data_IF_115231762529
#
_entry.id   IF_115231762529
#
_cell.length_a   1.000
_cell.length_b   1.000
_cell.length_c   1.000
_cell.angle_alpha   90.00
_cell.angle_beta   90.00
_cell.angle_gamma   90.00
#
_symmetry.space_group_name_H-M   'P 1'
#
loop_
_entity.id
_entity.type
_entity.pdbx_description
1 polymer ?
#
# COMPACT_ATOMS: atom_id res chain seq x y z
N UNK A 1 21.91 -48.60 -25.38
CA UNK A 1 20.90 -47.68 -25.63
C UNK A 1 19.37 -47.41 -24.35
N UNK A 2 19.69 -47.28 -23.34
CA UNK A 2 18.83 -47.58 -22.34
C UNK A 2 18.60 -46.43 -21.25
N UNK A 3 19.45 -45.37 -21.11
CA UNK A 3 19.84 -44.27 -20.25
C UNK A 3 19.93 -42.98 -20.36
N UNK A 4 19.19 -42.62 -21.30
CA UNK A 4 19.18 -41.25 -21.81
C UNK A 4 17.55 -40.28 -21.39
N UNK A 5 17.00 -41.40 -21.75
CA UNK A 5 15.05 -40.59 -20.91
C UNK A 5 15.02 -40.95 -19.51
N UNK A 6 16.01 -40.41 -18.73
CA UNK A 6 16.12 -40.22 -17.35
C UNK A 6 16.57 -38.68 -17.02
N UNK A 7 17.40 -38.47 -17.93
CA UNK A 7 17.57 -36.80 -17.45
C UNK A 7 17.08 -36.08 -18.18
N UNK A 8 15.83 -35.99 -19.09
CA UNK A 8 15.03 -34.66 -18.86
C UNK A 8 13.94 -34.22 -18.33
N UNK A 9 13.52 -34.84 -17.32
CA UNK A 9 12.32 -35.57 -16.23
C UNK A 9 13.16 -34.29 -15.21
N UNK A 10 14.20 -33.72 -14.71
CA UNK A 10 14.41 -33.01 -13.56
C UNK A 10 14.78 -31.58 -14.14
N UNK A 11 14.44 -30.86 -15.19
CA UNK A 11 15.14 -29.46 -15.15
C UNK A 11 13.38 -28.62 -14.98
N UNK A 12 12.64 -29.50 -14.98
CA UNK A 12 11.30 -28.79 -14.86
C UNK A 12 10.63 -27.92 -13.23
N UNK A 13 11.36 -28.39 -12.23
CA UNK A 13 11.13 -28.58 -11.11
C UNK A 13 11.44 -27.13 -10.22
N UNK A 14 12.27 -26.12 -11.15
CA UNK A 14 13.08 -25.00 -9.99
C UNK A 14 12.29 -23.55 -10.61
N UNK A 15 11.02 -23.95 -11.18
CA UNK A 15 10.60 -22.32 -11.40
C UNK A 15 9.02 -22.28 -10.82
N UNK A 16 9.03 -22.85 -9.55
CA UNK A 16 8.15 -22.59 -8.42
C UNK A 16 8.85 -21.39 -7.71
N UNK A 17 9.35 -20.54 -8.05
CA UNK A 17 9.75 -19.25 -7.04
C UNK A 17 8.55 -18.71 -6.50
N UNK A 18 8.07 -18.25 -5.88
CA UNK A 18 7.80 -17.17 -4.78
C UNK A 18 6.38 -16.53 -4.92
N UNK A 19 5.63 -16.99 -5.17
CA UNK A 19 3.88 -16.15 -5.08
C UNK A 19 3.53 -16.49 -3.55
N UNK A 20 4.40 -16.20 -2.53
CA UNK A 20 3.28 -16.11 -1.40
C UNK A 20 3.21 -14.73 -1.95
N UNK A 21 1.71 -14.96 -1.37
CA UNK A 21 0.54 -13.67 -1.52
C UNK A 21 1.27 -12.68 0.50
N UNK A 22 2.30 -12.17 -0.20
CA UNK A 22 2.20 -11.17 0.69
C UNK A 22 1.41 -10.75 1.71
N UNK A 23 1.53 -9.81 2.70
CA UNK A 23 0.50 -9.80 3.83
C UNK A 23 -0.75 -8.86 3.27
N UNK A 24 -0.66 -8.31 2.39
CA UNK A 24 -1.69 -7.31 1.40
C UNK A 24 -1.68 -7.84 0.10
N UNK A 25 -2.22 -8.76 -0.38
CA UNK A 25 -2.67 -9.12 -1.75
C UNK A 25 -3.53 -8.67 -2.45
N UNK A 26 -4.05 -7.46 -1.63
CA UNK A 26 -5.28 -7.15 -2.56
C UNK A 26 -5.19 -5.45 -2.53
N UNK A 27 -3.59 -4.80 -1.83
CA UNK A 27 -3.25 -3.53 -1.63
C UNK A 27 -3.08 -2.86 -3.43
N UNK A 28 -3.46 -1.81 -3.69
CA UNK A 28 -3.21 -0.77 -4.69
C UNK A 28 -2.23 -0.34 -4.49
N UNK A 29 -0.59 -1.05 -5.59
CA UNK A 29 0.81 -0.29 -5.45
C UNK A 29 0.94 0.54 -5.75
N UNK A 30 2.01 1.64 -5.92
CA UNK A 30 2.73 2.61 -6.82
C UNK A 30 4.08 2.71 -6.39
N UNK A 31 4.91 2.36 -7.02
CA UNK A 31 6.48 2.34 -7.25
C UNK A 31 7.07 3.16 -7.72
N UNK A 32 7.41 4.27 -6.24
CA UNK A 32 7.51 5.62 -6.48
C UNK A 32 8.95 5.54 -6.49
N UNK A 33 10.01 6.78 -7.65
CA UNK A 33 11.37 6.95 -8.06
C UNK A 33 11.80 7.69 -6.59
N UNK A 34 11.67 7.20 -5.18
CA UNK A 34 12.09 7.93 -4.39
C UNK A 34 12.34 7.55 -3.02
N UNK A 35 13.45 7.51 -2.48
CA UNK A 35 13.77 6.62 -1.10
C UNK A 35 12.62 7.11 -0.17
N UNK A 36 13.11 6.03 0.68
CA UNK A 36 11.99 5.69 2.04
C UNK A 36 11.41 6.41 2.73
N UNK A 37 12.80 7.13 3.15
CA UNK A 37 12.83 8.07 4.13
C UNK A 37 12.46 9.67 3.92
N UNK A 38 12.58 10.18 2.65
CA UNK A 38 11.99 10.93 1.97
C UNK A 38 10.30 11.02 1.75
N UNK A 39 10.55 9.72 1.37
CA UNK A 39 8.99 9.14 1.59
C UNK A 39 8.03 9.85 2.06
N UNK A 40 8.58 8.73 3.25
CA UNK A 40 7.85 9.59 4.56
C UNK A 40 7.73 10.54 5.00
N UNK A 41 9.41 11.70 5.08
CA UNK A 41 9.23 12.84 5.88
C UNK A 41 8.30 13.75 4.75
N UNK A 42 8.30 13.54 3.39
CA UNK A 42 7.06 14.32 2.78
C UNK A 42 5.51 13.95 2.78
N UNK A 43 5.29 12.96 3.46
CA UNK A 43 4.03 12.68 3.56
C UNK A 43 3.86 12.96 5.57
N UNK A 44 4.57 13.00 5.92
CA UNK A 44 5.26 14.58 7.34
C UNK A 44 4.74 16.04 6.62
N UNK A 45 5.69 16.18 5.62
CA UNK A 45 5.14 17.65 5.70
C UNK A 45 3.92 17.53 5.21
N UNK A 46 3.37 16.57 4.48
CA UNK A 46 1.62 16.77 4.04
C UNK A 46 0.72 16.91 4.91
N UNK A 47 0.71 16.28 6.38
CA UNK A 47 0.02 16.04 7.11
C UNK A 47 -0.19 17.35 7.95
N UNK A 48 1.16 17.66 7.98
CA UNK A 48 1.36 18.88 8.86
C UNK A 48 1.05 20.63 8.25
N UNK A 49 1.03 20.29 6.91
CA UNK A 49 0.17 21.25 6.35
C UNK A 49 -1.34 21.58 6.03
N UNK A 50 -1.65 19.95 6.13
CA UNK A 50 -3.30 19.82 5.82
C UNK A 50 -3.59 18.90 7.02
N UNK A 51 -3.64 19.33 8.33
CA UNK A 51 -3.82 18.90 9.23
C UNK A 51 -5.37 18.06 9.50
N UNK A 52 -5.61 18.39 8.23
CA UNK A 52 -7.60 17.47 7.66
C UNK A 52 -7.29 16.58 7.70
N UNK A 53 -5.95 16.01 7.18
CA UNK A 53 -5.64 14.37 7.14
C UNK A 53 -4.60 13.54 7.88
N UNK A 54 -5.03 14.57 9.40
CA UNK A 54 -4.31 13.76 10.44
C UNK A 54 -5.60 12.82 11.56
N UNK A 55 -5.09 11.49 11.12
CA UNK A 55 -6.19 10.76 11.80
C UNK A 55 -6.54 11.24 13.69
N UNK A 56 -7.67 11.55 13.77
CA UNK A 56 -7.83 11.54 15.36
C UNK A 56 -7.64 11.20 16.26
N UNK A 57 -6.24 11.07 17.56
CA UNK A 57 -5.98 10.20 18.66
C UNK A 57 -6.92 9.48 18.88
N UNK A 58 -8.10 9.38 19.04
CA UNK A 58 -9.57 9.09 19.77
C UNK A 58 -9.60 7.61 18.64
N UNK A 59 -9.56 7.55 17.43
CA UNK A 59 -9.40 6.23 16.84
C UNK A 59 -8.34 5.32 17.18
N UNK A 60 -7.03 5.58 17.53
CA UNK A 60 -5.92 4.12 18.02
C UNK A 60 -5.04 4.25 17.07
N UNK A 61 -5.13 5.20 15.93
CA UNK A 61 -4.22 4.44 14.82
C UNK A 61 -3.26 5.92 14.48
N UNK A 62 -1.93 5.25 14.79
CA UNK A 62 -0.86 6.29 14.69
C UNK A 62 -0.21 5.63 13.54
N UNK A 63 0.94 6.71 12.72
CA UNK A 63 1.71 6.55 11.89
C UNK A 63 3.13 6.10 12.58
N UNK A 64 3.51 4.74 11.93
CA UNK A 64 4.28 3.93 12.05
C UNK A 64 5.14 2.71 11.97
N UNK A 65 6.21 2.25 12.35
CA UNK A 65 6.54 0.78 12.35
C UNK A 65 5.33 0.20 13.61
N UNK A 66 5.05 -0.52 13.29
CA UNK A 66 4.31 -1.71 14.00
C UNK A 66 5.34 -2.20 15.31
N UNK A 67 6.56 -2.81 14.92
CA UNK A 67 7.53 -2.95 15.84
C UNK A 67 8.84 -2.99 15.12
N UNK A 68 9.79 -2.60 15.97
CA UNK A 68 11.48 -2.08 15.48
C UNK A 68 11.58 -2.51 13.76
N UNK A 69 11.53 -4.33 13.79
CA UNK A 69 11.49 -5.06 12.33
C UNK A 69 10.80 -5.18 11.73
N UNK A 70 9.42 -4.00 11.26
CA UNK A 70 8.51 -4.02 10.69
C UNK A 70 9.16 -3.52 9.20
N UNK A 71 8.89 -4.27 8.10
CA UNK A 71 9.00 -3.97 6.84
C UNK A 71 8.69 -2.64 6.70
N UNK A 72 6.74 -2.31 6.55
CA UNK A 72 5.70 -1.38 6.13
C UNK A 72 6.04 -0.43 7.56
N UNK A 73 5.75 0.68 6.94
CA UNK A 73 5.92 1.82 7.42
C UNK A 73 4.25 1.92 7.50
N UNK A 74 3.57 1.96 8.09
CA UNK A 74 1.93 2.39 8.02
C UNK A 74 1.22 3.61 8.03
N UNK A 75 0.20 4.07 7.47
CA UNK A 75 -0.07 5.58 7.19
C UNK A 75 -1.45 5.51 7.44
N UNK A 76 -2.04 6.40 8.24
CA UNK A 76 -3.52 6.55 8.47
C UNK A 76 -3.90 7.76 8.01
N UNK A 77 -4.23 8.07 7.01
CA UNK A 77 -4.75 9.24 6.46
C UNK A 77 -6.46 9.33 6.70
N UNK A 78 -6.85 10.57 7.15
CA UNK A 78 -8.53 11.25 7.38
C UNK A 78 -8.83 11.68 5.90
N UNK A 79 -10.04 11.08 6.28
CA UNK A 79 -11.02 12.05 5.31
C UNK A 79 -12.10 12.55 5.44
N UNK A 80 -11.70 13.98 5.74
CA UNK A 80 -12.89 14.13 6.50
C UNK A 80 -14.17 14.45 5.40
N UNK A 81 -14.24 14.71 4.33
CA UNK A 81 -15.63 14.62 3.73
C UNK A 81 -16.16 13.80 3.37
N UNK A 82 -15.69 12.59 3.89
CA UNK A 82 -16.10 10.32 3.86
C UNK A 82 -16.34 10.36 5.41
N UNK A 83 -16.29 11.43 6.58
CA UNK A 83 -15.95 10.47 7.51
C UNK A 83 -14.95 9.07 7.38
N UNK A 84 -14.20 8.72 6.95
CA UNK A 84 -13.10 7.82 6.60
C UNK A 84 -11.83 8.24 6.83
N UNK A 85 -11.47 6.70 7.31
CA UNK A 85 -9.87 6.80 7.72
C UNK A 85 -9.64 5.47 6.66
N UNK A 86 -8.67 6.21 5.39
CA UNK A 86 -7.68 5.72 4.31
C UNK A 86 -6.42 4.58 5.21
N UNK A 87 -6.39 3.38 5.15
CA UNK A 87 -4.90 2.78 5.45
C UNK A 87 -3.85 2.63 3.95
N UNK A 88 -2.71 3.02 4.22
CA UNK A 88 -2.02 3.07 3.67
C UNK A 88 -0.47 2.04 4.00
N UNK A 89 0.60 1.87 3.53
CA UNK A 89 2.21 1.63 3.55
C UNK A 89 2.80 2.38 3.09
N UNK A 90 4.17 2.09 3.48
CA UNK A 90 5.19 2.33 2.51
C UNK A 90 6.48 1.26 3.34
N UNK A 91 7.13 1.18 2.03
CA UNK A 91 8.05 0.04 1.56
C UNK A 91 9.50 0.28 1.11
N UNK A 92 10.27 0.19 1.85
CA UNK A 92 11.65 0.33 0.74
C UNK A 92 11.56 -0.73 -0.16
N UNK A 93 11.62 -0.90 -1.78
CA UNK A 93 12.57 -1.66 -2.61
C UNK A 93 13.67 -1.97 -2.76
N UNK A 94 14.26 -0.22 -2.96
CA UNK A 94 15.68 0.16 -3.67
C UNK A 94 16.54 1.53 -2.18
N UNK A 95 17.38 1.62 -3.21
CA UNK A 95 18.11 2.70 -2.41
C UNK A 95 17.25 4.14 -2.69
N UNK A 96 16.60 4.13 -3.72
CA UNK A 96 16.09 5.22 -4.68
C UNK A 96 14.44 5.04 -4.90
N UNK A 97 14.30 3.57 -4.54
CA UNK A 97 13.02 3.03 -4.77
C UNK A 97 12.05 2.74 -3.58
N UNK A 98 10.54 2.76 -3.53
CA UNK A 98 9.77 2.72 -2.63
C UNK A 98 8.26 2.65 -3.49
N UNK A 99 7.38 1.44 -2.68
CA UNK A 99 6.21 0.84 -3.10
C UNK A 99 5.49 1.74 -1.58
N UNK A 100 4.29 2.47 -2.21
CA UNK A 100 3.31 3.08 -1.33
C UNK A 100 2.29 2.50 -2.08
N UNK A 101 1.38 1.91 -1.15
CA UNK A 101 0.22 1.00 -1.26
C UNK A 101 -1.32 1.19 -0.02
N UNK A 102 -1.94 1.32 -1.07
CA UNK A 102 -3.29 2.16 -1.09
C UNK A 102 -3.89 1.14 -0.57
N UNK A 103 -4.45 0.52 0.95
CA UNK A 103 -4.61 -1.29 1.24
C UNK A 103 -6.42 -1.13 1.36
N UNK A 104 -7.21 -0.26 2.40
CA UNK A 104 -8.17 -0.35 2.99
C UNK A 104 -8.54 0.88 3.14
N UNK A 105 -10.32 1.43 3.70
CA UNK A 105 -11.08 2.34 4.10
C UNK A 105 -11.96 1.65 5.03
N UNK A 106 -11.89 2.51 6.19
CA UNK A 106 -12.66 2.43 7.00
C UNK A 106 -13.69 3.69 7.51
N UNK A 107 -15.34 3.43 7.98
CA UNK A 107 -16.09 4.54 8.31
C UNK A 107 -15.59 4.96 9.43
N UNK A 108 -15.70 6.31 9.73
CA UNK A 108 -15.74 6.51 11.26
C UNK A 108 -16.55 5.94 12.55
N UNK A 109 -17.59 5.79 11.52
CA UNK A 109 -19.06 5.06 12.24
C UNK A 109 -19.04 3.13 12.57
N UNK A 110 -17.90 2.79 11.54
CA UNK A 110 -17.65 1.65 11.39
C UNK A 110 -16.76 0.84 12.21
N UNK A 111 -16.92 0.72 13.54
CA UNK A 111 -15.75 0.44 14.63
C UNK A 111 -15.12 -1.36 14.72
N UNK A 112 -15.50 -1.80 13.25
CA UNK A 112 -15.10 -3.21 13.35
C UNK A 112 -13.97 -3.61 11.41
N UNK A 113 -15.29 -3.50 10.61
CA UNK A 113 -15.05 -2.94 9.25
C UNK A 113 -13.96 -2.42 8.00
N UNK A 114 -12.67 -2.74 7.80
CA UNK A 114 -12.37 -2.61 6.93
C UNK A 114 -12.26 -2.78 6.12
N UNK A 115 -12.91 -2.41 4.52
CA UNK A 115 -13.38 -2.36 3.34
C UNK A 115 -11.91 -2.48 2.23
N UNK A 116 -11.06 -3.29 2.20
CA UNK A 116 -10.20 -3.60 1.38
C UNK A 116 -10.18 -3.15 -0.38
N UNK A 117 -9.23 -2.43 -0.88
CA UNK A 117 -9.45 -2.39 -2.11
C UNK A 117 -8.78 -3.26 -3.03
N UNK A 118 -9.54 -3.55 -4.13
CA UNK A 118 -9.76 -4.46 -5.31
C UNK A 118 -10.09 -5.93 -4.57
N UNK A 119 -10.54 -5.60 -3.73
CA UNK A 119 -11.49 -7.16 -2.83
C UNK A 119 -12.83 -7.16 -2.67
N UNK A 120 -13.16 -5.75 -1.60
CA UNK A 120 -14.67 -5.60 -0.94
C UNK A 120 -15.57 -4.73 -1.75
N UNK A 121 -14.86 -4.32 -2.51
CA UNK A 121 -15.63 -3.40 -3.47
C UNK A 121 -16.10 -3.86 -4.62
N UNK A 122 -17.27 -3.46 -4.98
CA UNK A 122 -18.12 -3.56 -6.79
C UNK A 122 -16.41 -2.82 -8.08
N UNK A 123 -16.44 -3.34 -8.83
CA UNK A 123 -15.49 -2.96 -9.77
C UNK A 123 -15.56 -1.13 -10.29
N UNK A 124 -16.41 -0.72 -10.66
CA UNK A 124 -16.89 0.61 -10.80
C UNK A 124 -16.31 1.82 -9.24
N UNK A 125 -17.11 1.05 -8.43
CA UNK A 125 -16.53 2.06 -6.91
C UNK A 125 -14.87 1.64 -6.32
N UNK A 126 -14.54 0.36 -6.64
CA UNK A 126 -13.18 -0.09 -6.60
C UNK A 126 -12.49 1.26 -7.50
N UNK A 127 -12.62 1.53 -8.91
CA UNK A 127 -11.98 2.37 -9.37
C UNK A 127 -11.97 3.68 -8.66
N UNK A 128 -13.26 3.96 -8.50
CA UNK A 128 -13.65 5.62 -7.83
C UNK A 128 -12.71 5.46 -7.27
N UNK A 129 -12.42 5.21 -5.56
CA UNK A 129 -11.68 5.41 -4.91
C UNK A 129 -10.36 5.13 -4.89
N UNK A 130 -9.47 4.21 -6.00
CA UNK A 130 -8.39 4.41 -6.18
C UNK A 130 -8.06 5.54 -6.84
N UNK A 131 -8.78 6.23 -8.11
CA UNK A 131 -8.78 7.44 -8.34
C UNK A 131 -8.83 8.63 -7.65
N UNK A 132 -9.74 8.33 -6.65
CA UNK A 132 -9.89 9.27 -5.43
C UNK A 132 -8.03 9.49 -4.69
N UNK A 133 -7.77 8.38 -4.60
CA UNK A 133 -6.50 8.61 -3.49
C UNK A 133 -5.54 9.06 -4.27
N UNK A 134 -5.66 8.49 -5.87
CA UNK A 134 -4.70 9.13 -6.45
C UNK A 134 -4.43 10.59 -6.62
N UNK A 135 -5.49 11.35 -6.98
CA UNK A 135 -6.10 12.83 -6.84
C UNK A 135 -6.35 13.71 -5.43
N UNK A 136 -6.17 12.68 -4.54
CA UNK A 136 -5.98 13.47 -2.61
C UNK A 136 -5.06 13.28 -2.06
N UNK A 137 -4.20 12.10 -2.64
CA UNK A 137 -3.18 11.77 -1.95
C UNK A 137 -2.00 11.77 -2.48
N UNK A 138 -1.94 11.23 -3.41
CA UNK A 138 -0.81 11.36 -4.31
C UNK A 138 -0.03 11.93 -5.28
N UNK A 139 -1.16 12.86 -6.16
CA UNK A 139 -0.95 14.44 -6.39
C UNK A 139 -0.37 15.21 -5.22
N UNK A 140 -1.43 15.53 -4.15
CA UNK A 140 -0.64 16.45 -3.02
C UNK A 140 0.32 16.30 -2.51
N UNK A 141 0.17 15.19 -2.84
CA UNK A 141 2.30 14.50 -2.06
C UNK A 141 3.48 15.16 -3.28
N UNK A 142 2.78 15.39 -4.15
CA UNK A 142 3.73 16.00 -5.44
C UNK A 142 4.11 14.87 -6.02
N UNK A 143 3.46 13.83 -5.57
CA UNK A 143 3.43 12.64 -6.66
C UNK A 143 2.76 12.39 -7.67
N UNK A 144 3.66 12.93 -8.90
CA UNK A 144 2.75 12.57 -10.30
C UNK A 144 3.45 11.35 -11.34
N UNK A 145 4.33 10.73 -11.33
CA UNK A 145 4.96 9.90 -11.83
C UNK A 145 5.09 8.51 -11.11
N UNK A 146 4.36 7.80 -11.25
CA UNK A 146 4.01 6.30 -10.85
C UNK A 146 4.38 5.14 -11.52
N UNK A 147 4.21 4.05 -10.96
CA UNK A 147 4.35 2.73 -11.75
C UNK A 147 3.05 2.12 -10.77
N UNK A 148 1.95 1.66 -11.90
CA UNK A 148 0.82 0.44 -11.14
C UNK A 148 1.64 -0.48 -11.34
N UNK A 149 1.74 -1.53 -10.21
CA UNK A 149 1.66 -2.87 -10.26
C UNK A 149 0.78 -3.77 -10.24
#
# INVERSE_FOLDING_TARGET
MRNILTLLGVFFLVNSCNFAPGSYPFAERYTIELAEDKLIDQIKRFKKSSPEYIVSPKYGFVDGRSFGKDHWYHIYFNNPQKSQIIYAWVRKESKTKTTLAFVSIKKHSDLGNWKRINKDYKRGENKKKIKEFENKILYSLGINDFIED
#
